data_IF_144440694925
#
_entry.id   IF_144440694925
#
_cell.length_a   1.000
_cell.length_b   1.000
_cell.length_c   1.000
_cell.angle_alpha   90.00
_cell.angle_beta   90.00
_cell.angle_gamma   90.00
#
_symmetry.space_group_name_H-M   'P 1'
#
loop_
_entity.id
_entity.type
_entity.pdbx_description
1 polymer ?
#
# COMPACT_ATOMS: atom_id res chain seq x y z
N UNK A 1 -51.13 37.83 -10.25
CA UNK A 1 -50.25 38.07 -8.80
C UNK A 1 -49.36 37.07 -9.22
N UNK A 2 -47.96 37.42 -10.04
CA UNK A 2 -46.78 36.86 -9.60
C UNK A 2 -46.13 36.87 -8.34
N UNK A 3 -45.85 35.47 -7.57
CA UNK A 3 -45.34 35.35 -6.47
C UNK A 3 -43.64 35.70 -6.66
N UNK A 4 -43.42 36.83 -6.10
CA UNK A 4 -41.96 37.21 -6.10
C UNK A 4 -41.17 36.05 -4.93
N UNK A 5 -40.43 34.98 -5.20
CA UNK A 5 -39.71 34.26 -4.13
C UNK A 5 -38.33 34.96 -4.27
N UNK A 6 -37.82 35.14 -3.02
CA UNK A 6 -37.13 35.68 -2.42
C UNK A 6 -35.47 34.94 -2.71
N UNK A 7 -34.61 34.55 -3.65
CA UNK A 7 -33.67 33.93 -3.53
C UNK A 7 -32.44 34.40 -2.63
N UNK A 8 -31.71 33.49 -1.88
CA UNK A 8 -31.04 33.38 -0.70
C UNK A 8 -29.47 32.76 -1.05
N UNK A 9 -28.70 33.62 -1.09
CA UNK A 9 -27.33 32.85 -1.96
C UNK A 9 -26.93 31.87 -1.19
N UNK A 10 -26.90 31.14 -0.72
CA UNK A 10 -26.19 30.38 0.43
C UNK A 10 -24.67 29.43 0.18
N UNK A 11 -23.49 30.85 0.52
CA UNK A 11 -22.03 29.93 0.57
C UNK A 11 -21.89 28.74 1.59
N UNK A 12 -21.90 27.20 1.07
CA UNK A 12 -21.00 26.55 1.90
C UNK A 12 -19.60 26.74 2.28
N UNK A 13 -18.80 26.78 3.19
CA UNK A 13 -17.21 27.05 3.06
C UNK A 13 -17.16 25.42 3.48
N UNK A 14 -16.38 24.51 2.73
CA UNK A 14 -16.06 23.19 2.58
C UNK A 14 -14.49 23.14 3.01
N UNK A 15 -14.42 22.24 3.96
CA UNK A 15 -12.97 21.70 4.59
C UNK A 15 -12.58 20.66 4.03
N UNK A 16 -12.30 20.41 3.15
CA UNK A 16 -11.10 18.94 2.40
C UNK A 16 -10.90 17.92 2.83
N UNK A 17 -10.28 18.30 4.07
CA UNK A 17 -10.25 17.03 5.15
C UNK A 17 -11.06 16.57 6.20
N UNK A 18 -12.38 16.83 6.07
CA UNK A 18 -13.74 16.32 6.81
C UNK A 18 -14.63 15.70 5.88
N UNK A 19 -15.20 14.76 6.33
CA UNK A 19 -16.65 14.10 6.24
C UNK A 19 -17.56 15.53 6.15
N UNK A 20 -18.63 15.51 5.84
CA UNK A 20 -19.40 16.77 5.42
C UNK A 20 -21.00 16.31 5.89
N UNK A 21 -21.61 16.69 6.87
CA UNK A 21 -22.88 16.51 6.61
C UNK A 21 -23.87 17.74 5.90
N UNK A 22 -23.85 17.19 4.59
CA UNK A 22 -24.38 18.44 4.17
C UNK A 22 -26.33 17.91 4.07
N UNK A 23 -26.96 17.41 4.94
CA UNK A 23 -28.22 17.61 4.63
C UNK A 23 -29.04 18.47 5.52
N UNK A 24 -29.26 19.30 5.16
CA UNK A 24 -30.27 20.65 5.52
C UNK A 24 -31.41 20.12 6.48
N UNK A 25 -31.74 20.12 7.73
CA UNK A 25 -32.71 19.00 8.02
C UNK A 25 -34.29 20.10 7.87
N UNK A 26 -34.07 21.56 7.37
CA UNK A 26 -35.05 22.30 7.22
C UNK A 26 -35.39 23.00 5.77
N UNK A 27 -35.10 21.97 4.67
CA UNK A 27 -35.55 22.79 3.23
C UNK A 27 -36.49 22.64 3.01
N UNK A 28 -37.76 23.31 2.78
CA UNK A 28 -38.82 23.21 2.61
C UNK A 28 -39.32 23.08 1.27
N UNK A 29 -39.00 23.64 0.43
CA UNK A 29 -39.27 22.89 -1.31
C UNK A 29 -37.95 23.09 -2.00
N UNK A 30 -37.80 21.87 -2.48
CA UNK A 30 -36.56 21.34 -3.23
C UNK A 30 -37.03 21.50 -4.60
N UNK A 31 -36.45 22.43 -4.99
CA UNK A 31 -36.60 22.89 -6.69
C UNK A 31 -35.50 22.55 -7.12
N UNK A 32 -34.50 21.62 -8.09
CA UNK A 32 -32.97 21.37 -8.41
C UNK A 32 -33.14 21.83 -9.53
N UNK A 33 -32.91 23.21 -9.89
CA UNK A 33 -32.44 23.54 -10.81
C UNK A 33 -30.94 24.33 -10.61
N UNK A 34 -30.23 23.15 -10.52
CA UNK A 34 -28.63 23.92 -10.79
C UNK A 34 -27.77 23.01 -11.93
N UNK A 35 -27.58 23.71 -12.78
CA UNK A 35 -26.71 23.96 -14.30
C UNK A 35 -25.42 23.71 -14.16
N UNK A 36 -25.07 23.80 -12.39
CA UNK A 36 -23.77 23.48 -12.04
C UNK A 36 -23.63 22.37 -11.18
N UNK A 37 -23.60 21.14 -12.29
CA UNK A 37 -23.64 20.14 -11.73
C UNK A 37 -21.78 19.79 -12.64
N UNK A 38 -20.95 21.11 -11.88
CA UNK A 38 -19.11 20.27 -11.89
C UNK A 38 -18.56 19.36 -11.44
N UNK A 39 -19.17 18.80 -11.69
CA UNK A 39 -19.19 17.00 -11.48
C UNK A 39 -17.69 16.69 -10.67
N UNK A 40 -17.41 17.25 -9.34
CA UNK A 40 -15.93 16.76 -9.14
C UNK A 40 -16.22 15.43 -8.10
N UNK A 41 -16.05 14.31 -9.53
CA UNK A 41 -15.70 12.82 -9.02
C UNK A 41 -14.87 12.97 -8.26
N UNK A 42 -15.36 12.15 -6.88
CA UNK A 42 -14.04 12.20 -5.90
C UNK A 42 -13.75 10.40 -6.35
N UNK A 43 -12.63 10.18 -6.54
CA UNK A 43 -12.58 8.44 -6.63
C UNK A 43 -12.46 8.45 -5.28
N UNK A 44 -13.55 6.86 -5.04
CA UNK A 44 -13.05 6.00 -3.74
C UNK A 44 -12.47 4.41 -3.97
N UNK A 45 -12.22 3.67 -3.08
CA UNK A 45 -11.52 3.16 -3.08
C UNK A 45 -11.86 2.15 -2.24
N UNK A 46 -12.09 0.92 -2.06
CA UNK A 46 -12.96 0.00 -1.43
C UNK A 46 -11.45 -0.66 -0.34
N UNK A 47 -11.58 -0.06 0.81
CA UNK A 47 -10.56 -0.65 1.95
C UNK A 47 -11.54 -1.67 2.53
N UNK A 48 -10.44 -3.12 1.98
CA UNK A 48 -11.21 -4.25 2.75
C UNK A 48 -10.60 -4.86 4.60
N UNK A 49 -9.89 -3.75 5.00
CA UNK A 49 -9.38 -4.50 6.52
C UNK A 49 -10.15 -3.44 6.93
N UNK A 50 -10.43 -2.29 6.52
CA UNK A 50 -12.08 -1.08 7.23
C UNK A 50 -13.17 -1.48 7.26
N UNK A 51 -13.31 -2.37 6.23
CA UNK A 51 -14.85 -2.46 5.20
C UNK A 51 -15.71 -1.25 5.10
N UNK A 52 -14.75 -0.19 4.70
CA UNK A 52 -15.69 0.75 4.22
C UNK A 52 -15.01 1.51 3.19
N UNK A 53 -15.16 2.36 2.29
CA UNK A 53 -15.30 3.35 1.17
C UNK A 53 -14.42 4.52 1.88
N UNK A 54 -12.68 4.41 1.27
CA UNK A 54 -11.94 5.19 1.77
C UNK A 54 -11.62 6.28 0.09
N UNK A 55 -11.17 7.82 0.34
CA UNK A 55 -11.30 8.51 -0.48
C UNK A 55 -9.36 8.44 -0.95
N UNK A 56 -9.46 8.28 -2.41
CA UNK A 56 -7.76 8.32 -3.41
C UNK A 56 -7.52 9.61 -3.10
N UNK A 57 -5.77 9.62 -3.02
CA UNK A 57 -5.29 10.77 -3.12
C UNK A 57 -4.39 10.66 -4.26
N UNK A 58 -4.22 11.67 -4.55
CA UNK A 58 -3.33 12.00 -5.81
C UNK A 58 -2.03 12.19 -5.53
N UNK A 59 -1.15 12.30 -6.15
CA UNK A 59 0.75 12.81 -5.72
C UNK A 59 0.79 14.22 -6.36
N UNK A 60 1.63 14.44 -6.21
CA UNK A 60 2.10 15.83 -6.69
C UNK A 60 2.40 15.74 -8.25
N UNK A 61 2.78 14.63 -9.34
CA UNK A 61 2.85 14.29 -10.61
C UNK A 61 1.32 13.93 -10.97
N UNK A 62 0.56 13.66 -10.24
CA UNK A 62 -0.83 13.16 -10.74
C UNK A 62 -1.11 11.63 -10.95
N UNK A 63 -0.61 11.22 -10.18
CA UNK A 63 -0.54 9.53 -10.02
C UNK A 63 -1.08 9.38 -8.85
N UNK A 64 -2.34 8.27 -8.91
CA UNK A 64 -3.05 7.55 -7.68
C UNK A 64 -2.72 6.58 -7.38
N UNK A 65 -2.38 6.92 -5.35
CA UNK A 65 -2.05 6.00 -4.97
C UNK A 65 -3.07 4.70 -4.70
N UNK A 66 -3.44 3.04 -5.10
CA UNK A 66 -4.30 2.93 -4.70
C UNK A 66 -3.77 1.46 -4.24
N UNK A 67 -2.72 1.23 -4.39
CA UNK A 67 -2.13 -0.03 -3.41
C UNK A 67 -1.05 0.03 -2.85
N UNK A 68 -0.73 -0.86 -1.79
CA UNK A 68 0.42 -0.69 -0.36
C UNK A 68 1.76 -1.08 -1.76
N UNK A 69 2.03 -1.30 -3.21
CA UNK A 69 2.86 -2.46 -3.41
C UNK A 69 3.58 -1.26 -4.45
N UNK A 70 4.81 -0.47 -4.08
CA UNK A 70 5.77 0.34 -5.42
C UNK A 70 5.39 1.63 -5.94
N UNK A 71 5.71 2.43 -4.89
CA UNK A 71 6.38 3.63 -4.80
C UNK A 71 6.56 4.67 -3.61
N UNK A 72 7.71 4.54 -3.02
CA UNK A 72 7.98 5.89 -1.92
C UNK A 72 8.42 5.10 -0.30
N UNK A 73 8.96 4.17 -0.37
CA UNK A 73 9.28 3.89 0.50
C UNK A 73 10.16 4.81 1.40
N UNK A 74 9.81 4.79 2.94
CA UNK A 74 10.43 5.78 3.75
C UNK A 74 11.48 5.41 4.59
N UNK A 75 11.29 3.82 4.97
CA UNK A 75 12.14 3.22 5.77
C UNK A 75 12.89 2.08 5.30
N UNK A 76 13.94 1.43 5.91
CA UNK A 76 13.78 0.02 5.31
C UNK A 76 14.73 -0.79 7.03
N UNK A 77 14.82 -2.35 6.60
CA UNK A 77 15.74 -3.09 7.59
C UNK A 77 16.19 -3.58 7.41
N UNK A 78 17.44 -4.36 7.99
CA UNK A 78 18.44 -5.04 7.37
C UNK A 78 18.55 -6.75 8.15
N UNK A 79 18.70 -7.79 7.66
CA UNK A 79 18.79 -9.05 8.10
C UNK A 79 19.90 -9.22 7.49
N UNK A 80 21.02 -10.08 8.31
CA UNK A 80 22.27 -10.67 7.92
C UNK A 80 22.58 -11.75 8.87
N UNK A 81 23.43 -12.93 7.69
CA UNK A 81 23.51 -13.37 8.82
C UNK A 81 24.49 -14.78 7.84
N UNK A 82 24.52 -15.88 8.13
CA UNK A 82 25.45 -17.01 7.90
C UNK A 82 24.16 -18.14 7.72
N UNK A 83 23.55 -18.97 6.75
CA UNK A 83 22.31 -20.13 6.50
C UNK A 83 23.09 -20.92 5.99
N UNK A 84 23.24 -22.37 6.35
CA UNK A 84 23.49 -23.74 6.31
C UNK A 84 22.15 -24.56 5.55
N UNK A 85 22.03 -25.73 5.12
CA UNK A 85 21.26 -27.14 4.65
C UNK A 85 20.18 -27.15 5.92
N UNK A 86 20.00 -26.46 7.12
CA UNK A 86 18.63 -25.75 7.94
C UNK A 86 18.23 -24.80 7.30
N UNK A 87 16.67 -24.86 6.89
CA UNK A 87 16.07 -23.45 6.83
C UNK A 87 16.00 -22.68 7.98
N UNK A 88 16.49 -21.43 7.76
CA UNK A 88 16.39 -20.45 8.90
C UNK A 88 15.26 -19.35 8.39
N UNK A 89 14.22 -18.70 9.16
CA UNK A 89 12.95 -17.94 8.93
C UNK A 89 13.79 -16.67 9.55
N UNK A 90 14.05 -15.54 8.46
CA UNK A 90 14.14 -14.20 8.79
C UNK A 90 12.50 -13.51 8.85
N UNK A 91 11.97 -12.97 9.76
CA UNK A 91 10.76 -11.78 10.19
C UNK A 91 11.43 -10.67 9.89
N UNK A 92 10.49 -9.92 9.49
CA UNK A 92 11.23 -8.63 9.25
C UNK A 92 9.78 -8.03 10.67
N UNK A 93 10.27 -7.08 10.97
CA UNK A 93 9.37 -6.23 12.16
C UNK A 93 7.76 -5.66 11.48
N UNK A 94 7.74 -5.39 10.18
CA UNK A 94 6.77 -4.64 10.01
C UNK A 94 6.82 -5.80 8.12
N UNK A 95 5.59 -5.36 7.54
CA UNK A 95 5.53 -5.92 6.34
C UNK A 95 6.26 -4.75 5.52
N UNK A 96 6.91 -5.32 4.25
CA UNK A 96 7.98 -4.52 3.29
C UNK A 96 6.89 -5.32 1.64
N UNK A 97 7.76 -3.94 1.03
CA UNK A 97 7.24 -3.91 0.01
C UNK A 97 7.73 -3.97 -1.42
N UNK A 98 9.02 -3.95 -1.23
CA UNK A 98 10.52 -4.53 -1.86
C UNK A 98 11.74 -5.20 -1.20
N UNK A 99 11.95 -6.27 -1.06
CA UNK A 99 13.01 -6.75 -0.52
C UNK A 99 14.46 -6.91 -1.97
N UNK A 100 15.75 -6.48 -1.22
CA UNK A 100 16.91 -6.98 -2.24
C UNK A 100 17.28 -7.57 -0.98
N UNK A 101 18.10 -8.56 -1.98
CA UNK A 101 19.07 -9.61 -1.31
C UNK A 101 20.47 -9.69 -2.30
N UNK A 102 21.46 -9.62 -1.22
CA UNK A 102 23.19 -10.00 -1.47
C UNK A 102 23.36 -11.26 -1.15
N UNK A 103 23.99 -12.00 -1.75
CA UNK A 103 24.41 -13.45 -1.47
C UNK A 103 25.39 -13.59 -2.20
N UNK A 104 26.41 -14.09 -1.40
CA UNK A 104 27.91 -14.06 -0.99
C UNK A 104 28.83 -15.11 -1.61
N UNK A 105 28.75 -16.49 -1.30
CA UNK A 105 29.40 -17.29 -1.30
C UNK A 105 28.93 -18.78 -2.13
N UNK A 106 27.53 -19.37 -1.75
CA UNK A 106 27.05 -19.96 -2.07
C UNK A 106 25.18 -20.41 -2.97
N UNK A 107 24.89 -21.04 -3.30
CA UNK A 107 23.70 -20.82 -3.66
C UNK A 107 22.47 -20.58 -2.54
N UNK A 108 21.45 -19.44 -2.52
CA UNK A 108 20.88 -19.38 -1.61
C UNK A 108 19.39 -19.10 -2.18
N UNK A 109 18.26 -20.83 -1.40
CA UNK A 109 17.42 -20.57 -1.93
C UNK A 109 16.17 -19.68 -0.81
N UNK A 110 15.52 -18.85 -1.31
CA UNK A 110 14.16 -18.11 -0.70
C UNK A 110 12.99 -18.87 -0.79
N UNK A 111 12.44 -18.36 0.17
CA UNK A 111 10.92 -18.68 0.22
C UNK A 111 10.24 -17.63 0.73
N UNK A 112 9.68 -17.11 -0.03
CA UNK A 112 8.26 -16.11 0.93
C UNK A 112 7.24 -16.06 1.55
N UNK A 113 6.82 -15.31 2.42
CA UNK A 113 5.58 -15.49 3.40
C UNK A 113 5.02 -13.66 3.19
N UNK A 114 3.36 -13.50 3.59
CA UNK A 114 2.90 -12.26 3.24
C UNK A 114 2.82 -12.05 4.32
N UNK A 115 2.91 -13.12 5.79
CA UNK A 115 2.26 -13.13 7.29
C UNK A 115 1.15 -13.41 7.21
N UNK A 116 0.65 -14.34 6.23
CA UNK A 116 -0.36 -15.43 6.32
C UNK A 116 -0.17 -16.91 6.95
N UNK A 117 1.24 -17.03 6.74
CA UNK A 117 1.45 -18.30 6.95
C UNK A 117 1.42 -19.34 5.77
N UNK A 118 1.66 -18.71 4.63
CA UNK A 118 1.25 -19.47 3.17
C UNK A 118 3.07 -19.36 2.60
N UNK A 119 3.72 -20.40 2.83
CA UNK A 119 5.00 -19.64 2.03
C UNK A 119 4.78 -20.36 0.45
N UNK A 120 5.46 -19.67 -0.16
CA UNK A 120 5.58 -18.96 -2.10
C UNK A 120 6.30 -20.12 -2.10
N UNK A 121 6.50 -20.36 -3.51
CA UNK A 121 7.35 -21.08 -4.25
C UNK A 121 9.16 -21.09 -4.04
N UNK A 122 9.39 -21.43 -3.80
CA UNK A 122 11.33 -21.47 -3.92
C UNK A 122 12.22 -20.62 -4.79
N UNK A 123 12.47 -19.81 -4.75
CA UNK A 123 13.69 -18.88 -5.69
C UNK A 123 14.79 -19.33 -5.30
N UNK A 124 15.73 -19.55 -6.41
CA UNK A 124 17.37 -20.01 -6.48
C UNK A 124 18.58 -18.76 -6.59
N UNK A 125 19.13 -18.10 -6.13
CA UNK A 125 19.57 -17.21 -6.34
C UNK A 125 21.26 -18.07 -6.03
N UNK A 126 21.84 -17.31 -7.34
CA UNK A 126 23.32 -18.24 -7.32
C UNK A 126 24.12 -17.65 -6.51
N UNK A 127 25.57 -18.14 -6.36
CA UNK A 127 26.76 -17.46 -5.43
C UNK A 127 26.76 -16.37 -6.08
N UNK A 128 27.30 -15.60 -5.30
CA UNK A 128 27.70 -14.10 -5.56
C UNK A 128 27.25 -12.97 -6.42
N UNK A 129 25.65 -13.72 -6.18
CA UNK A 129 24.70 -12.85 -6.90
C UNK A 129 24.11 -11.75 -6.08
N UNK A 130 22.76 -10.86 -6.46
CA UNK A 130 22.42 -9.86 -6.44
C UNK A 130 20.91 -10.11 -6.86
N UNK A 131 20.14 -10.49 -5.79
CA UNK A 131 18.48 -10.55 -6.03
C UNK A 131 17.23 -9.37 -5.55
N UNK A 132 16.58 -8.84 -6.10
CA UNK A 132 15.95 -7.58 -5.55
C UNK A 132 14.25 -8.09 -6.58
N UNK A 133 13.29 -7.91 -5.46
CA UNK A 133 12.22 -7.81 -6.14
C UNK A 133 10.95 -7.06 -4.99
N UNK A 134 9.84 -7.21 -5.48
CA UNK A 134 8.47 -6.04 -5.60
C UNK A 134 7.55 -7.21 -5.46
N UNK A 135 7.74 -7.25 -3.40
CA UNK A 135 6.18 -8.05 -3.13
C UNK A 135 5.95 -7.65 -1.76
N UNK A 136 4.22 -7.56 -1.39
CA UNK A 136 4.00 -7.87 -0.09
C UNK A 136 4.90 -9.21 0.77
N UNK A 137 5.76 -9.05 1.47
CA UNK A 137 6.75 -9.85 2.67
C UNK A 137 6.84 -9.30 3.71
N UNK A 138 6.30 -10.38 4.72
CA UNK A 138 6.59 -10.04 6.09
C UNK A 138 7.72 -11.17 6.92
N UNK A 139 7.99 -12.39 5.98
CA UNK A 139 8.63 -13.46 6.69
C UNK A 139 9.53 -14.00 4.64
N UNK A 140 11.01 -14.50 5.39
CA UNK A 140 11.59 -15.43 4.21
C UNK A 140 12.47 -15.97 4.96
N UNK A 141 12.02 -17.31 4.45
CA UNK A 141 12.41 -18.82 4.56
C UNK A 141 14.00 -18.72 3.69
N UNK A 142 15.23 -19.37 4.43
CA UNK A 142 16.36 -19.24 3.68
C UNK A 142 17.22 -20.56 3.88
N UNK A 143 18.12 -20.78 2.89
CA UNK A 143 18.21 -22.10 2.95
C UNK A 143 19.67 -22.28 2.36
N UNK A 144 20.62 -22.87 2.27
CA UNK A 144 21.99 -23.19 1.71
C UNK A 144 21.84 -24.51 1.00
N UNK A 145 22.17 -25.01 -0.03
CA UNK A 145 22.62 -26.57 -0.42
C UNK A 145 24.04 -27.15 0.34
N UNK A 146 25.02 -26.42 0.56
CA UNK A 146 26.07 -26.10 0.63
C UNK A 146 26.86 -26.53 2.37
N UNK A 147 27.91 -25.90 2.56
CA UNK A 147 28.52 -25.77 3.59
C UNK A 147 28.09 -24.19 4.51
N UNK A 148 27.12 -23.81 3.74
CA UNK A 148 26.70 -22.36 3.64
C UNK A 148 27.23 -21.14 3.06
N UNK A 149 25.67 -20.24 3.48
CA UNK A 149 25.99 -19.01 2.01
C UNK A 149 25.67 -17.90 3.74
N UNK A 150 27.00 -17.12 3.24
CA UNK A 150 26.22 -15.49 4.05
C UNK A 150 25.68 -14.74 3.27
N UNK A 151 24.40 -13.66 3.88
CA UNK A 151 23.36 -13.49 3.22
C UNK A 151 23.47 -11.85 3.55
N UNK A 152 22.82 -11.04 3.27
CA UNK A 152 22.23 -9.62 3.59
C UNK A 152 21.08 -9.11 2.82
N UNK A 153 20.07 -9.03 3.56
CA UNK A 153 18.46 -8.61 3.23
C UNK A 153 18.14 -7.48 3.69
N UNK A 154 17.72 -6.50 2.87
CA UNK A 154 17.02 -5.32 3.23
C UNK A 154 15.73 -5.27 2.70
N UNK A 155 14.57 -4.90 3.78
CA UNK A 155 13.40 -4.80 3.16
C UNK A 155 12.87 -3.23 3.50
N UNK A 156 12.38 -2.91 2.34
CA UNK A 156 11.75 -1.30 2.13
C UNK A 156 10.41 -1.13 2.18
N UNK A 157 9.69 -0.75 2.97
CA UNK A 157 8.57 -0.21 3.49
C UNK A 157 8.20 1.36 3.47
#
# INVERSE_FOLDING_TARGET
MAIDIPEEKQKFKINLNTPEDLLPEYARNFVVSNIVNRVLSYLYGWDYDQEKPIKLKALGDGSLVVSVSGTGYTNNITKSGTVYDSAVVEEFDHVVSRVDIWNSSEELYIARDSGDGTWQDEIKIEANQFYSFDAVTKRLKLRSTSTGTTYQIVGWW
#
